data_IF_936255835198
#
_entry.id   IF_936255835198
#
_cell.length_a   1.000
_cell.length_b   1.000
_cell.length_c   1.000
_cell.angle_alpha   90.00
_cell.angle_beta   90.00
_cell.angle_gamma   90.00
#
_symmetry.space_group_name_H-M   'P 1'
#
loop_
_entity.id
_entity.type
_entity.pdbx_description
1 polymer ?
#
# COMPACT_ATOMS: atom_id res chain seq x y z
N UNK A 1 -17.27 -19.58 -16.47
CA UNK A 1 -16.61 -18.85 -17.62
C UNK A 1 -16.39 -17.73 -17.38
N UNK A 2 -15.21 -16.92 -17.49
CA UNK A 2 -14.86 -15.52 -16.92
C UNK A 2 -14.20 -15.11 -18.85
N UNK A 3 -15.83 -14.73 -19.39
CA UNK A 3 -15.23 -13.85 -20.63
C UNK A 3 -15.21 -12.19 -19.74
N UNK A 4 -14.47 -11.68 -18.76
CA UNK A 4 -14.43 -10.56 -18.55
C UNK A 4 -13.10 -9.97 -19.63
N UNK A 5 -12.89 -8.65 -20.36
CA UNK A 5 -12.36 -7.99 -20.58
C UNK A 5 -11.41 -7.53 -19.54
N UNK A 6 -9.97 -8.30 -19.82
CA UNK A 6 -9.06 -7.16 -19.20
C UNK A 6 -8.86 -6.58 -18.89
N UNK A 7 -8.78 -5.48 -17.95
CA UNK A 7 -8.37 -4.32 -17.99
C UNK A 7 -7.11 -4.00 -18.53
N UNK A 8 -6.68 -2.91 -19.41
CA UNK A 8 -5.70 -1.71 -20.46
C UNK A 8 -4.89 -1.34 -19.13
N UNK A 9 -5.11 -1.25 -18.20
CA UNK A 9 -4.65 -0.27 -17.10
C UNK A 9 -4.84 -0.78 -15.53
N UNK A 10 -4.04 0.22 -15.07
CA UNK A 10 -4.18 0.26 -13.08
C UNK A 10 -4.33 1.51 -12.79
N UNK A 11 -4.30 1.57 -11.67
CA UNK A 11 -4.13 2.53 -10.87
C UNK A 11 -3.58 2.81 -9.79
N UNK A 12 -2.53 3.86 -9.42
CA UNK A 12 -2.04 3.98 -8.54
C UNK A 12 -2.40 5.38 -7.90
N UNK A 13 -2.99 4.74 -6.64
CA UNK A 13 -3.78 6.10 -5.77
C UNK A 13 -2.64 6.53 -4.40
N UNK A 14 -2.62 7.48 -4.56
CA UNK A 14 -1.77 8.31 -3.27
C UNK A 14 -2.25 8.51 -1.95
N UNK A 15 -2.45 7.86 -1.17
CA UNK A 15 -2.87 8.00 0.25
C UNK A 15 -2.65 9.53 0.76
N UNK A 16 -1.83 10.28 1.09
CA UNK A 16 -2.14 11.08 2.08
C UNK A 16 -2.42 12.63 1.23
N UNK A 17 -3.25 13.31 1.42
CA UNK A 17 -3.87 14.30 1.09
C UNK A 17 -5.32 13.88 -0.78
N UNK A 18 -4.97 12.33 -0.83
CA UNK A 18 -6.01 12.22 -1.54
C UNK A 18 -6.93 11.26 -1.06
N UNK A 19 -6.68 10.45 -0.45
CA UNK A 19 -7.56 9.61 0.61
C UNK A 19 -7.87 9.75 2.08
N UNK A 20 -6.79 10.54 2.79
CA UNK A 20 -6.99 10.92 3.90
C UNK A 20 -6.12 12.29 4.32
N UNK A 21 -6.69 13.54 5.04
CA UNK A 21 -6.16 14.53 4.74
C UNK A 21 -5.42 14.35 7.12
N UNK A 22 -3.86 13.69 6.90
CA UNK A 22 -4.39 13.25 8.23
C UNK A 22 -4.31 12.40 8.60
N UNK A 23 -5.13 12.13 9.98
CA UNK A 23 -5.78 10.72 10.25
C UNK A 23 -7.54 10.93 9.83
N UNK A 24 -7.58 11.74 9.20
CA UNK A 24 -9.16 11.78 8.73
C UNK A 24 -9.49 11.60 7.38
N UNK A 25 -10.10 10.41 7.22
CA UNK A 25 -10.81 10.31 5.79
C UNK A 25 -11.25 11.11 5.43
N UNK A 26 -11.22 11.08 3.46
CA UNK A 26 -11.91 12.32 2.54
C UNK A 26 -13.38 11.41 2.45
N UNK A 27 -14.27 12.10 2.71
CA UNK A 27 -15.30 11.38 2.30
C UNK A 27 -15.48 10.51 1.44
N UNK A 28 -15.22 11.24 0.14
CA UNK A 28 -15.17 10.86 -1.03
C UNK A 28 -14.22 10.19 -1.53
N UNK A 29 -13.81 9.75 -0.95
CA UNK A 29 -12.81 8.21 -1.12
C UNK A 29 -13.24 7.11 -1.39
N UNK A 30 -14.17 7.12 -0.44
CA UNK A 30 -15.28 6.02 -0.18
C UNK A 30 -16.29 5.35 -1.23
N UNK A 31 -16.97 6.61 -1.89
CA UNK A 31 -17.72 6.56 -3.06
C UNK A 31 -17.05 6.69 -4.01
N UNK A 32 -15.68 6.66 -4.35
CA UNK A 32 -14.52 6.50 -5.75
C UNK A 32 -14.48 4.86 -5.97
N UNK A 33 -14.30 4.48 -4.34
CA UNK A 33 -13.65 3.27 -4.12
C UNK A 33 -15.51 2.03 -4.63
N UNK A 34 -16.73 2.55 -4.32
CA UNK A 34 -18.09 2.42 -4.61
C UNK A 34 -18.31 1.85 -5.81
N UNK A 35 -17.45 2.58 -6.42
CA UNK A 35 -17.45 2.80 -8.17
C UNK A 35 -16.44 1.72 -9.18
N UNK A 36 -15.47 1.53 -8.61
CA UNK A 36 -14.69 0.71 -8.81
C UNK A 36 -14.28 -0.85 -8.66
N UNK A 37 -15.62 -1.05 -7.36
CA UNK A 37 -16.19 -2.43 -7.36
C UNK A 37 -17.34 -2.62 -7.91
N UNK A 38 -16.96 -4.35 -8.15
CA UNK A 38 -17.86 -5.20 -8.80
C UNK A 38 -18.80 -5.45 -7.98
N UNK A 39 -20.29 -6.14 -8.15
CA UNK A 39 -21.26 -6.44 -7.40
C UNK A 39 -20.98 -7.63 -6.50
N UNK A 40 -19.86 -7.94 -6.58
CA UNK A 40 -19.10 -9.35 -5.84
C UNK A 40 -17.95 -8.04 -4.84
N UNK A 41 -18.35 -6.58 -4.71
CA UNK A 41 -17.44 -6.49 -4.14
C UNK A 41 -15.35 -6.42 -4.20
N UNK A 42 -15.42 -6.75 -5.72
CA UNK A 42 -13.84 -7.35 -6.02
C UNK A 42 -13.65 -5.74 -7.14
N UNK A 43 -12.29 -5.46 -7.25
CA UNK A 43 -11.85 -4.58 -7.89
C UNK A 43 -12.03 -4.69 -9.56
N UNK A 44 -12.87 -3.63 -10.06
CA UNK A 44 -12.79 -3.61 -11.68
C UNK A 44 -11.51 -3.68 -12.62
N UNK A 45 -10.31 -2.72 -11.49
CA UNK A 45 -9.14 -2.84 -12.22
C UNK A 45 -8.33 -2.57 -11.34
N UNK A 46 -6.58 -3.46 -11.59
CA UNK A 46 -5.70 -3.08 -10.85
C UNK A 46 -5.43 -2.15 -10.00
N UNK A 47 -5.71 -1.76 -8.36
CA UNK A 47 -5.21 -0.61 -7.60
C UNK A 47 -4.04 -1.06 -6.97
N UNK A 48 -2.93 -0.20 -6.64
CA UNK A 48 -1.87 0.07 -5.58
C UNK A 48 -2.29 1.39 -4.84
N UNK A 49 -1.94 1.39 -4.01
CA UNK A 49 -1.66 2.23 -3.16
C UNK A 49 -0.30 2.72 -2.37
N UNK A 50 0.08 4.22 -2.75
CA UNK A 50 1.56 4.53 -2.90
C UNK A 50 1.65 5.46 -1.83
N UNK A 51 1.95 5.77 -0.60
CA UNK A 51 2.66 6.60 0.37
C UNK A 51 4.34 6.77 0.21
N UNK A 52 4.55 8.08 0.89
CA UNK A 52 5.80 8.82 1.31
C UNK A 52 5.96 8.45 2.31
N UNK A 53 5.01 8.43 3.33
CA UNK A 53 5.17 7.48 4.49
C UNK A 53 5.84 6.10 5.22
N UNK A 54 6.96 6.28 5.80
CA UNK A 54 7.72 5.05 6.32
C UNK A 54 7.48 4.77 8.02
N UNK A 55 6.44 5.16 8.42
CA UNK A 55 6.61 5.02 9.57
C UNK A 55 5.27 3.84 10.09
N UNK A 56 5.18 2.46 9.38
CA UNK A 56 4.52 1.25 9.68
C UNK A 56 5.18 0.35 8.83
N UNK A 57 4.59 -1.00 8.87
CA UNK A 57 4.54 -2.22 8.19
C UNK A 57 3.32 -2.00 6.90
N UNK A 58 3.64 -2.43 5.61
CA UNK A 58 2.80 -2.64 4.60
C UNK A 58 1.24 -2.81 5.22
N UNK A 59 1.77 -4.22 5.48
CA UNK A 59 0.29 -4.56 6.35
C UNK A 59 -0.38 -3.70 7.09
N UNK A 60 0.22 -3.28 8.27
CA UNK A 60 -0.44 -2.29 9.29
C UNK A 60 -1.43 -1.37 8.41
N UNK A 61 -1.02 -0.48 7.14
CA UNK A 61 -1.38 0.39 6.25
C UNK A 61 -2.56 -0.56 5.50
N UNK A 62 -2.25 -1.22 5.03
CA UNK A 62 -3.28 -2.01 3.80
C UNK A 62 -4.70 -2.05 5.43
N UNK A 63 -4.30 -3.11 6.17
CA UNK A 63 -5.87 -2.96 7.26
C UNK A 63 -6.34 -1.64 7.37
N UNK A 64 -5.58 -0.54 7.67
CA UNK A 64 -5.91 0.95 7.79
C UNK A 64 -7.03 1.03 6.45
N UNK A 65 -6.23 1.17 5.36
CA UNK A 65 -7.23 1.35 4.25
C UNK A 65 -8.23 0.39 4.08
N UNK A 66 -8.20 -0.91 4.14
CA UNK A 66 -9.81 -1.56 4.54
C UNK A 66 -10.21 -1.10 4.90
N UNK A 67 -10.32 -0.77 6.19
CA UNK A 67 -11.19 -0.57 7.42
C UNK A 67 -11.76 1.01 6.41
N UNK A 68 -10.93 1.95 6.56
CA UNK A 68 -11.44 2.98 5.82
C UNK A 68 -12.03 3.11 4.62
N UNK A 69 -12.20 2.72 3.69
CA UNK A 69 -12.61 2.24 2.07
C UNK A 69 -13.65 1.19 2.40
N UNK A 70 -13.72 0.56 3.50
CA UNK A 70 -14.55 -0.87 3.24
C UNK A 70 -14.45 -2.08 2.21
N UNK A 71 -12.94 -2.18 1.45
CA UNK A 71 -12.60 -3.07 0.63
C UNK A 71 -11.28 -3.60 1.33
N UNK A 72 -11.22 -5.09 1.06
CA UNK A 72 -10.06 -5.69 1.16
C UNK A 72 -8.96 -5.77 0.31
N UNK A 73 -7.58 -5.05 0.94
CA UNK A 73 -6.52 -4.62 0.91
C UNK A 73 -5.52 -5.25 1.15
N UNK A 74 -4.86 -5.79 0.08
CA UNK A 74 -3.63 -6.46 0.35
C UNK A 74 -2.86 -5.77 0.95
N UNK A 75 -1.85 -6.24 1.64
CA UNK A 75 0.10 -5.67 1.45
C UNK A 75 0.68 -5.73 0.71
N UNK A 76 -0.07 -6.16 -0.33
CA UNK A 76 0.84 -6.26 -1.97
C UNK A 76 0.11 -5.50 -2.49
N UNK A 77 -0.67 -5.01 -2.56
CA UNK A 77 -1.48 -4.01 -2.82
C UNK A 77 -0.85 -2.27 -2.43
N UNK A 78 0.19 -2.05 -1.02
CA UNK A 78 0.49 -1.08 -0.11
C UNK A 78 2.12 -1.20 -1.11
N UNK A 79 2.69 0.38 -1.47
CA UNK A 79 3.76 0.49 -1.34
C UNK A 79 3.90 2.07 -0.33
N UNK A 80 5.01 1.47 0.35
CA UNK A 80 4.92 2.61 1.21
C UNK A 80 7.04 2.98 0.85
N UNK A 81 7.35 4.14 1.03
CA UNK A 81 8.31 4.34 0.89
C UNK A 81 9.92 3.69 1.47
N UNK A 82 9.88 3.02 2.16
CA UNK A 82 10.86 1.92 2.20
C UNK A 82 10.29 1.16 1.26
N UNK A 83 9.68 0.52 0.96
CA UNK A 83 8.92 -0.34 0.37
C UNK A 83 10.19 -1.40 -1.32
N UNK A 84 10.87 0.11 -1.85
CA UNK A 84 11.84 0.00 -3.19
C UNK A 84 13.20 -0.45 -2.38
N UNK A 85 12.94 -0.39 -0.95
CA UNK A 85 14.55 -1.07 -0.77
C UNK A 85 14.76 -2.54 -0.80
N UNK A 86 13.63 -3.50 -1.06
CA UNK A 86 13.70 -4.74 -1.46
C UNK A 86 14.64 -5.07 -2.79
N UNK A 87 14.22 -4.17 -3.98
CA UNK A 87 14.96 -3.94 -5.14
C UNK A 87 16.38 -3.54 -4.97
N UNK A 88 17.04 -2.86 -4.31
CA UNK A 88 18.40 -2.38 -3.42
C UNK A 88 19.51 -3.75 -3.44
N UNK A 89 19.33 -4.72 -4.18
CA UNK A 89 20.36 -5.68 -3.73
C UNK A 89 21.65 -5.55 -3.45
N UNK A 90 22.76 -4.52 -4.28
CA UNK A 90 23.99 -3.93 -3.88
C UNK A 90 24.28 -3.66 -2.07
N UNK A 91 23.04 -3.30 -1.40
CA UNK A 91 23.08 -3.31 -0.15
C UNK A 91 22.93 -4.15 1.06
N UNK A 92 22.16 -5.35 0.69
CA UNK A 92 22.08 -6.28 1.18
C UNK A 92 22.68 -7.13 1.74
N UNK A 93 24.15 -7.08 1.66
CA UNK A 93 25.00 -7.80 2.29
C UNK A 93 26.29 -6.50 2.84
N UNK A 94 25.54 -5.30 3.07
CA UNK A 94 26.16 -4.23 3.79
C UNK A 94 26.06 -4.34 5.08
N UNK A 95 27.09 -3.56 6.16
CA UNK A 95 26.09 -2.87 6.92
C UNK A 95 25.41 -1.73 6.75
N UNK A 96 23.89 -1.27 7.08
CA UNK A 96 23.18 -0.39 6.65
C UNK A 96 22.53 0.08 8.75
N UNK A 97 22.66 1.48 8.43
CA UNK A 97 22.11 1.80 9.54
C UNK A 97 20.53 2.71 9.10
N UNK A 98 19.60 1.90 9.75
CA UNK A 98 18.09 2.03 9.19
C UNK A 98 17.75 3.45 10.73
N UNK A 99 16.69 4.34 9.98
CA UNK A 99 16.55 5.29 10.58
C UNK A 99 15.54 6.15 10.15
N UNK A 100 14.27 6.15 10.80
CA UNK A 100 13.53 6.81 11.34
C UNK A 100 12.25 6.74 11.95
N UNK A 101 10.83 6.82 12.20
CA UNK A 101 9.87 6.65 12.55
C UNK A 101 9.08 5.37 12.53
N UNK A 102 8.16 4.80 13.69
CA UNK A 102 7.83 3.45 14.08
C UNK A 102 8.23 2.11 14.51
N UNK A 103 7.93 0.96 13.96
CA UNK A 103 8.90 -0.19 14.27
C UNK A 103 9.83 0.00 13.47
N UNK A 104 11.19 0.30 13.44
CA UNK A 104 12.60 0.28 12.86
C UNK A 104 12.51 -1.07 12.68
N UNK A 105 12.87 -1.44 13.42
CA UNK A 105 13.20 -3.25 13.61
C UNK A 105 12.43 -4.00 12.99
N UNK A 106 11.53 -4.15 13.09
CA UNK A 106 10.20 -4.84 12.38
C UNK A 106 10.37 -4.39 10.92
N UNK A 107 10.47 -3.46 10.41
CA UNK A 107 10.17 -2.53 8.86
C UNK A 107 11.62 -3.10 8.37
N UNK A 108 13.02 -3.34 8.96
CA UNK A 108 14.36 -3.26 8.58
C UNK A 108 14.13 -5.24 8.14
N UNK A 109 13.75 -5.84 9.60
CA UNK A 109 13.09 -7.73 9.03
C UNK A 109 12.78 -7.56 7.97
N UNK A 110 11.93 -7.06 7.33
CA UNK A 110 11.12 -7.13 5.79
C UNK A 110 11.99 -7.17 4.79
N UNK A 111 13.02 -6.58 4.77
CA UNK A 111 14.35 -6.77 3.88
C UNK A 111 15.50 -7.86 4.04
N UNK A 112 15.78 -8.58 3.06
CA UNK A 112 17.08 -8.98 3.20
C UNK A 112 18.31 -8.58 3.44
N UNK A 113 18.65 -7.89 4.61
CA UNK A 113 19.99 -6.83 4.95
C UNK A 113 20.38 -8.58 5.58
N UNK A 114 21.57 -8.28 5.78
CA UNK A 114 22.92 -9.26 6.70
C UNK A 114 22.52 -8.61 7.77
N UNK A 115 21.89 -9.20 9.45
CA UNK A 115 21.79 -8.45 10.33
C UNK A 115 23.25 -9.39 10.88
#
# INVERSE_FOLDING_TARGET
MKLGIQPTFGILIDIDGVLVRGRTPIPAARKAFQKLLNSQGQLLVPVVFVTNAGNCLCQKKADQLSHLLEVPISKDQVMMSHSPLRMFRRYHDKCVLVSGQGPLLDIAKQYPWKC
#
